data_IF_049071190572
#
_entry.id   IF_049071190572
#
_cell.length_a   1.000
_cell.length_b   1.000
_cell.length_c   1.000
_cell.angle_alpha   90.00
_cell.angle_beta   90.00
_cell.angle_gamma   90.00
#
_symmetry.space_group_name_H-M   'P 1'
#
loop_
_entity.id
_entity.type
_entity.pdbx_description
1 polymer ?
#
# COMPACT_ATOMS: atom_id res chain seq x y z
N UNK A 1 -28.66 -41.18 -31.11
CA UNK A 1 -29.25 -42.42 -30.47
C UNK A 1 -29.05 -42.66 -28.91
N UNK A 2 -30.10 -42.79 -28.02
CA UNK A 2 -30.38 -43.54 -26.72
C UNK A 2 -29.51 -42.34 -25.73
N UNK A 3 -30.27 -41.75 -25.26
CA UNK A 3 -31.22 -42.03 -23.42
C UNK A 3 -30.80 -43.02 -22.31
N UNK A 4 -30.60 -42.49 -21.35
CA UNK A 4 -31.51 -42.73 -19.78
C UNK A 4 -30.38 -41.70 -18.95
N UNK A 5 -31.20 -41.36 -18.34
CA UNK A 5 -32.35 -41.11 -17.64
C UNK A 5 -32.23 -42.23 -16.07
N UNK A 6 -31.85 -41.59 -14.70
CA UNK A 6 -32.80 -41.73 -13.56
C UNK A 6 -32.02 -40.90 -12.93
N UNK A 7 -32.65 -40.17 -12.06
CA UNK A 7 -34.22 -40.24 -11.08
C UNK A 7 -33.77 -40.67 -9.70
N UNK A 8 -34.58 -40.00 -8.94
CA UNK A 8 -35.00 -40.85 -7.41
C UNK A 8 -34.07 -40.98 -6.18
N UNK A 9 -34.38 -40.66 -5.65
CA UNK A 9 -35.80 -39.94 -4.30
C UNK A 9 -35.13 -39.50 -3.11
N UNK A 10 -35.52 -38.81 -2.63
CA UNK A 10 -36.37 -38.43 -1.61
C UNK A 10 -36.72 -39.21 -0.20
N UNK A 11 -36.63 -38.81 0.58
CA UNK A 11 -37.16 -39.30 2.19
C UNK A 11 -37.32 -37.92 2.82
N UNK A 12 -38.21 -37.27 3.52
CA UNK A 12 -38.87 -36.83 4.89
C UNK A 12 -38.96 -37.48 5.87
N UNK A 13 -38.88 -36.64 7.27
CA UNK A 13 -39.84 -37.29 8.40
C UNK A 13 -39.37 -36.20 9.54
N UNK A 14 -39.53 -34.70 10.11
CA UNK A 14 -40.93 -35.12 10.61
C UNK A 14 -40.92 -35.20 12.26
N UNK A 15 -40.71 -34.56 13.02
CA UNK A 15 -41.99 -34.04 13.94
C UNK A 15 -41.53 -34.44 15.57
N UNK A 16 -41.25 -34.05 16.75
CA UNK A 16 -42.36 -33.34 17.39
C UNK A 16 -41.16 -33.01 18.85
N UNK A 17 -41.55 -32.25 19.53
CA UNK A 17 -42.08 -31.10 20.14
C UNK A 17 -41.61 -30.54 21.41
N UNK A 18 -42.01 -29.36 21.95
CA UNK A 18 -41.67 -28.60 23.11
C UNK A 18 -41.24 -29.38 24.49
N UNK A 19 -40.74 -28.43 25.23
CA UNK A 19 -41.13 -28.45 26.91
C UNK A 19 -40.23 -26.99 27.21
N UNK A 20 -40.89 -26.33 27.50
CA UNK A 20 -40.40 -24.98 28.53
C UNK A 20 -40.17 -25.10 29.48
N UNK A 21 -38.97 -24.70 29.96
CA UNK A 21 -39.03 -23.62 31.22
C UNK A 21 -37.26 -22.89 31.77
N UNK A 22 -37.07 -21.72 31.93
CA UNK A 22 -36.64 -20.64 32.85
C UNK A 22 -35.63 -21.11 33.15
N UNK A 23 -34.57 -19.92 32.68
CA UNK A 23 -33.35 -19.72 33.10
C UNK A 23 -32.15 -18.61 32.53
N UNK A 24 -32.56 -17.39 32.35
CA UNK A 24 -31.24 -16.96 32.46
C UNK A 24 -29.99 -16.71 31.25
N UNK A 25 -30.24 -16.00 30.32
CA UNK A 25 -29.22 -15.58 29.61
C UNK A 25 -27.79 -15.27 29.92
N UNK A 26 -26.78 -15.47 29.82
CA UNK A 26 -25.61 -14.47 29.64
C UNK A 26 -25.23 -14.73 28.14
N UNK A 27 -24.69 -13.79 27.58
CA UNK A 27 -24.38 -13.55 26.46
C UNK A 27 -23.05 -13.85 26.19
N UNK A 28 -22.80 -14.66 25.38
CA UNK A 28 -21.36 -15.10 24.75
C UNK A 28 -20.85 -14.18 24.07
N UNK A 29 -20.15 -12.90 24.81
CA UNK A 29 -19.28 -11.92 24.62
C UNK A 29 -17.65 -12.28 24.82
N UNK A 30 -17.30 -13.12 25.30
CA UNK A 30 -15.61 -13.65 25.47
C UNK A 30 -14.62 -14.11 24.60
N UNK A 31 -15.28 -14.80 23.13
CA UNK A 31 -14.27 -15.09 22.40
C UNK A 31 -13.80 -14.10 21.16
N UNK A 32 -14.40 -12.62 20.91
CA UNK A 32 -14.50 -12.15 20.28
C UNK A 32 -12.88 -11.41 20.48
N UNK A 33 -13.20 -10.83 22.14
CA UNK A 33 -12.00 -10.66 22.79
C UNK A 33 -10.30 -10.59 23.04
N UNK A 34 -10.37 -12.30 23.04
CA UNK A 34 -9.05 -12.81 22.89
C UNK A 34 -8.42 -12.48 21.90
N UNK A 35 -9.32 -12.93 20.30
CA UNK A 35 -8.05 -13.06 18.83
C UNK A 35 -7.96 -11.47 18.84
N UNK A 36 -8.52 -10.29 19.30
CA UNK A 36 -8.35 -9.19 18.98
C UNK A 36 -7.14 -8.29 20.21
N UNK A 37 -7.28 -8.93 21.15
CA UNK A 37 -5.53 -8.88 22.18
C UNK A 37 -4.09 -9.42 21.58
N UNK A 38 -4.62 -10.69 20.33
CA UNK A 38 -3.56 -11.47 19.93
C UNK A 38 -3.10 -11.02 19.02
N UNK A 39 -3.81 -10.19 18.74
CA UNK A 39 -2.95 -9.57 16.93
C UNK A 39 -2.86 -7.90 17.24
N UNK A 40 -3.07 -7.80 18.35
CA UNK A 40 -2.80 -6.10 19.10
C UNK A 40 -1.23 -6.40 19.24
N UNK A 41 -0.98 -7.35 20.43
CA UNK A 41 0.60 -7.94 20.95
C UNK A 41 1.38 -8.21 19.49
N UNK A 42 1.31 -8.94 18.91
CA UNK A 42 1.77 -9.39 17.59
C UNK A 42 2.12 -7.84 16.73
N UNK A 43 1.60 -7.05 16.75
CA UNK A 43 1.80 -5.79 15.47
C UNK A 43 2.55 -5.18 16.85
N UNK A 44 2.40 -5.00 18.11
CA UNK A 44 3.20 -4.50 18.94
C UNK A 44 4.93 -4.83 18.57
N UNK A 45 4.91 -6.42 18.84
CA UNK A 45 6.59 -7.06 19.11
C UNK A 45 6.83 -6.90 17.81
N UNK A 46 6.62 -6.76 16.38
CA UNK A 46 6.88 -6.25 15.04
C UNK A 46 7.21 -5.31 14.73
N UNK A 47 7.11 -4.33 15.55
CA UNK A 47 7.13 -2.64 15.71
C UNK A 47 8.56 -2.31 16.91
N UNK A 48 8.55 -3.14 17.79
CA UNK A 48 9.88 -2.99 18.81
C UNK A 48 10.90 -4.27 18.02
N UNK A 49 11.08 -4.89 17.52
CA UNK A 49 11.99 -5.27 16.81
C UNK A 49 12.94 -4.39 15.65
N UNK A 50 12.08 -3.93 14.97
CA UNK A 50 12.74 -3.54 14.33
C UNK A 50 13.94 -1.99 14.31
N UNK A 51 13.92 -1.61 15.66
CA UNK A 51 14.42 -0.50 16.61
C UNK A 51 15.94 -0.94 16.22
N UNK A 52 16.39 -2.40 16.72
CA UNK A 52 17.54 -2.75 16.39
C UNK A 52 18.19 -2.99 15.52
N UNK A 53 18.14 -2.29 14.16
CA UNK A 53 19.13 -2.40 13.22
C UNK A 53 18.87 -1.04 12.37
N UNK A 54 18.93 0.32 13.05
CA UNK A 54 19.03 1.20 12.47
C UNK A 54 20.65 2.07 11.65
N UNK A 55 20.55 1.27 10.58
CA UNK A 55 21.57 1.53 9.46
C UNK A 55 21.14 3.08 9.34
N UNK A 56 22.30 3.44 8.58
CA UNK A 56 21.82 4.99 8.21
C UNK A 56 21.21 5.22 7.12
N UNK A 57 21.13 6.09 6.85
CA UNK A 57 19.79 6.84 5.91
C UNK A 57 20.70 6.75 4.78
N UNK A 58 20.38 6.47 3.58
CA UNK A 58 21.54 6.63 2.49
C UNK A 58 21.02 8.16 1.84
N UNK A 59 21.34 8.92 1.76
CA UNK A 59 21.00 10.23 0.52
C UNK A 59 21.22 9.64 -0.59
N UNK A 60 20.27 10.38 -1.37
CA UNK A 60 19.53 10.17 -2.88
C UNK A 60 20.90 11.53 -3.28
N UNK A 61 21.20 11.04 -4.42
CA UNK A 61 22.31 11.82 -5.53
C UNK A 61 21.57 12.19 -6.90
N UNK A 62 22.56 12.93 -7.75
CA UNK A 62 21.50 13.46 -9.06
C UNK A 62 21.74 12.56 -10.26
N UNK A 63 20.42 12.23 -10.46
CA UNK A 63 20.74 11.37 -12.33
C UNK A 63 20.33 10.09 -11.49
N UNK A 64 19.75 9.35 -10.05
CA UNK A 64 19.17 8.36 -10.26
C UNK A 64 18.18 7.89 -10.88
N UNK A 65 17.49 8.75 -11.64
CA UNK A 65 16.44 8.74 -12.36
C UNK A 65 16.02 9.01 -13.87
N UNK A 66 15.17 8.18 -14.73
CA UNK A 66 14.93 8.57 -15.95
C UNK A 66 13.79 8.62 -16.59
N UNK A 67 13.58 9.14 -17.84
CA UNK A 67 12.66 8.46 -18.52
C UNK A 67 12.17 7.36 -19.61
N UNK A 68 11.27 6.95 -19.91
CA UNK A 68 10.07 7.39 -19.57
C UNK A 68 9.19 6.94 -18.11
N UNK A 69 8.62 8.09 -17.25
CA UNK A 69 8.09 7.96 -16.27
C UNK A 69 6.72 7.51 -16.23
N UNK A 70 6.26 6.73 -15.01
CA UNK A 70 4.67 6.65 -14.57
C UNK A 70 4.61 7.06 -13.14
N UNK A 71 3.25 7.67 -13.24
CA UNK A 71 2.83 8.31 -11.80
C UNK A 71 1.77 6.95 -11.95
N UNK A 72 1.47 6.79 -10.58
CA UNK A 72 0.60 5.88 -9.79
C UNK A 72 0.15 6.52 -8.58
N UNK A 73 -1.15 6.21 -8.32
CA UNK A 73 -1.01 5.82 -6.81
C UNK A 73 -1.49 4.42 -6.29
N UNK A 74 -0.55 4.45 -4.83
CA UNK A 74 -1.13 3.34 -4.28
C UNK A 74 -1.61 3.91 -2.85
N UNK A 75 -2.98 3.23 -3.16
CA UNK A 75 -4.09 3.01 -2.08
C UNK A 75 -4.97 4.30 -2.28
N UNK A 76 -5.16 4.34 -3.64
CA UNK A 76 -5.93 5.34 -4.19
C UNK A 76 -6.00 6.75 -3.87
N UNK A 77 -5.21 7.42 -2.99
CA UNK A 77 -4.97 8.74 -2.31
C UNK A 77 -5.43 9.74 -3.76
N UNK A 78 -6.28 11.00 -3.01
CA UNK A 78 -5.35 12.10 -3.92
C UNK A 78 -4.11 12.70 -3.92
N UNK A 79 -3.49 12.15 -3.05
CA UNK A 79 -1.72 12.56 -3.28
C UNK A 79 -1.01 12.41 -4.65
N UNK A 80 -1.57 11.64 -5.03
CA UNK A 80 -0.99 11.80 -6.65
C UNK A 80 -1.52 12.79 -7.40
N UNK A 81 -2.45 13.15 -7.65
CA UNK A 81 -2.77 14.65 -8.09
C UNK A 81 -1.37 15.99 -7.43
N UNK A 82 -1.10 15.97 -6.18
CA UNK A 82 0.23 16.44 -5.22
C UNK A 82 1.43 16.40 -5.97
N UNK A 83 1.71 14.92 -6.08
CA UNK A 83 3.10 14.07 -6.73
C UNK A 83 3.13 14.86 -8.15
N UNK A 84 2.26 14.64 -9.05
CA UNK A 84 1.76 15.05 -10.34
C UNK A 84 2.41 16.95 -10.54
N UNK A 85 1.72 17.54 -9.79
CA UNK A 85 1.82 18.76 -9.77
C UNK A 85 3.59 19.11 -9.25
N UNK A 86 4.09 18.35 -8.30
CA UNK A 86 5.45 18.57 -7.86
C UNK A 86 6.20 18.24 -9.27
N UNK A 87 6.00 17.04 -9.29
CA UNK A 87 6.83 16.50 -11.03
C UNK A 87 6.48 17.34 -12.27
N UNK A 88 5.57 18.09 -12.20
CA UNK A 88 5.05 18.95 -13.34
C UNK A 88 6.23 20.18 -13.09
N UNK A 89 6.08 20.56 -11.95
CA UNK A 89 7.05 21.80 -11.57
C UNK A 89 8.69 21.60 -11.66
N UNK A 90 8.71 20.76 -11.45
CA UNK A 90 10.12 19.77 -11.72
C UNK A 90 10.61 19.64 -12.83
N UNK A 91 10.04 20.35 -13.76
CA UNK A 91 9.68 20.16 -15.23
C UNK A 91 10.11 18.45 -16.12
N UNK A 92 9.63 17.61 -15.27
CA UNK A 92 9.64 15.83 -15.21
C UNK A 92 7.90 15.61 -15.86
N UNK A 93 8.70 15.43 -17.23
CA UNK A 93 7.51 14.59 -18.18
C UNK A 93 7.07 13.38 -17.89
N UNK A 94 5.72 12.83 -17.78
CA UNK A 94 5.37 11.52 -16.64
C UNK A 94 3.97 11.47 -17.62
N UNK A 95 3.68 10.33 -17.23
CA UNK A 95 2.33 9.60 -17.41
C UNK A 95 1.38 9.35 -16.59
N UNK A 96 0.62 10.08 -16.22
CA UNK A 96 -0.35 9.60 -14.73
C UNK A 96 -1.68 8.90 -14.96
N UNK A 97 -1.44 7.75 -14.37
CA UNK A 97 -2.44 6.14 -13.90
C UNK A 97 -2.15 5.90 -13.01
N UNK A 98 -3.85 6.60 -12.86
CA UNK A 98 -3.67 5.88 -10.97
C UNK A 98 -3.97 5.02 -10.42
N UNK A 99 -4.49 3.66 -11.67
CA UNK A 99 -5.10 2.54 -11.37
C UNK A 99 -4.29 1.58 -12.49
N UNK A 100 -3.07 2.04 -13.00
CA UNK A 100 -2.31 1.24 -14.30
C UNK A 100 -2.22 -0.46 -13.15
N UNK A 101 -2.35 -1.71 -14.14
CA UNK A 101 -2.00 -2.69 -13.72
C UNK A 101 -0.20 -3.11 -14.32
N UNK A 102 -0.63 -4.36 -14.15
CA UNK A 102 0.87 -4.74 -14.56
C UNK A 102 0.90 -5.14 -15.72
N UNK A 103 -0.16 -5.47 -16.79
CA UNK A 103 -0.50 -5.53 -17.71
C UNK A 103 -0.06 -5.02 -18.50
N UNK A 104 -0.56 -3.55 -18.23
CA UNK A 104 -0.44 -1.85 -19.04
C UNK A 104 0.61 -1.21 -18.57
N UNK A 105 1.66 -1.91 -17.84
CA UNK A 105 2.97 -1.10 -17.50
C UNK A 105 3.80 -1.15 -18.65
N UNK A 106 4.27 -0.11 -20.32
CA UNK A 106 5.03 -0.24 -20.63
C UNK A 106 6.55 -0.51 -20.58
N UNK A 107 6.65 -1.78 -21.36
CA UNK A 107 7.96 -2.15 -21.36
C UNK A 107 9.42 -1.47 -21.35
N UNK A 108 9.43 -0.12 -21.89
CA UNK A 108 10.51 0.67 -21.75
C UNK A 108 9.78 1.66 -20.86
N UNK A 109 9.17 1.67 -19.57
CA UNK A 109 9.03 2.50 -18.37
C UNK A 109 10.35 2.42 -17.43
N UNK A 110 11.15 3.60 -17.36
CA UNK A 110 12.22 3.68 -16.44
C UNK A 110 11.85 3.81 -14.93
N UNK A 111 10.93 4.08 -14.87
CA UNK A 111 10.79 5.24 -13.78
C UNK A 111 9.23 4.75 -12.71
N UNK A 112 8.91 4.36 -12.57
CA UNK A 112 7.65 4.36 -11.52
C UNK A 112 7.41 5.02 -10.64
N UNK A 113 7.06 6.47 -10.31
CA UNK A 113 6.64 6.68 -9.26
C UNK A 113 5.33 6.21 -8.52
N UNK A 114 5.62 5.90 -7.35
CA UNK A 114 4.35 5.47 -6.40
C UNK A 114 4.08 6.76 -5.78
N UNK A 115 2.81 7.15 -5.58
CA UNK A 115 2.16 8.13 -4.77
C UNK A 115 0.97 7.29 -3.43
N UNK A 116 1.98 7.32 -2.52
CA UNK A 116 1.32 6.09 -1.52
C UNK A 116 0.86 6.62 -0.46
N UNK A 117 -0.34 6.46 -0.07
CA UNK A 117 -1.79 6.71 1.21
C UNK A 117 -2.96 5.83 0.56
N UNK A 118 -3.24 5.51 1.75
CA UNK A 118 -4.76 4.80 1.91
C UNK A 118 -5.70 5.89 1.86
N UNK A 119 -6.81 5.78 1.19
CA UNK A 119 -8.09 6.55 1.13
C UNK A 119 -9.43 5.98 0.75
N UNK A 120 -10.14 5.52 2.23
CA UNK A 120 -11.52 4.40 1.63
C UNK A 120 -12.19 5.22 0.90
N UNK A 121 -12.45 6.49 0.49
CA UNK A 121 -12.88 7.22 -0.30
C UNK A 121 -12.65 7.14 -1.56
N UNK A 122 -11.16 7.20 -1.95
CA UNK A 122 -10.41 6.74 -3.10
C UNK A 122 -10.69 5.37 -3.90
N UNK A 123 -10.96 4.48 -3.11
CA UNK A 123 -10.90 3.32 -2.92
C UNK A 123 -12.40 2.93 -3.83
N UNK A 124 -13.22 3.21 -2.65
CA UNK A 124 -14.72 3.25 -2.88
C UNK A 124 -15.09 4.09 -4.50
N UNK A 125 -14.38 5.22 -4.93
CA UNK A 125 -14.67 5.65 -6.44
C UNK A 125 -13.82 5.29 -7.19
N UNK A 126 -12.98 4.17 -6.83
CA UNK A 126 -12.25 3.48 -7.52
C UNK A 126 -13.02 1.68 -8.26
N UNK A 127 -14.20 1.81 -7.36
CA UNK A 127 -14.98 0.58 -7.10
C UNK A 127 -13.95 -0.72 -6.71
N UNK A 128 -13.14 -0.73 -5.79
CA UNK A 128 -12.15 -1.58 -5.15
C UNK A 128 -12.23 -1.46 -3.96
N UNK A 129 -11.59 -2.64 -3.37
CA UNK A 129 -11.55 -3.01 -2.00
C UNK A 129 -10.03 -2.49 -1.58
N UNK A 130 -9.55 -2.73 0.17
CA UNK A 130 -8.11 -2.32 0.15
C UNK A 130 -7.12 -3.96 -0.29
N UNK A 131 -7.98 -5.33 -0.32
CA UNK A 131 -7.30 -6.25 -0.60
C UNK A 131 -7.18 -6.27 -2.56
N UNK A 132 -7.97 -5.90 -2.83
CA UNK A 132 -8.01 -5.53 -4.54
C UNK A 132 -6.82 -4.68 -4.87
N UNK A 133 -6.64 -3.39 -4.41
CA UNK A 133 -5.73 -2.60 -4.48
C UNK A 133 -4.10 -3.06 -4.02
N UNK A 134 -4.65 -3.86 -2.98
CA UNK A 134 -2.90 -4.66 -2.49
C UNK A 134 -2.27 -5.67 -3.56
N UNK A 135 -3.59 -6.22 -3.84
CA UNK A 135 -3.29 -7.21 -5.21
C UNK A 135 -2.59 -6.88 -6.61
N UNK A 136 -3.35 -5.64 -6.97
CA UNK A 136 -3.19 -4.57 -7.97
C UNK A 136 -1.44 -4.05 -7.53
N UNK A 137 -1.72 -3.66 -6.48
CA UNK A 137 -0.10 -3.07 -6.49
C UNK A 137 1.11 -4.10 -6.23
N UNK A 138 0.90 -5.04 -5.99
CA UNK A 138 1.85 -6.11 -5.55
C UNK A 138 2.59 -6.44 -6.89
N UNK A 139 1.25 -6.94 -7.81
CA UNK A 139 1.69 -7.70 -9.14
C UNK A 139 2.88 -6.25 -9.72
N UNK A 140 1.84 -5.18 -10.06
CA UNK A 140 2.74 -4.06 -10.52
C UNK A 140 4.26 -3.89 -10.24
N UNK A 141 4.09 -3.79 -8.91
CA UNK A 141 5.79 -3.84 -8.16
C UNK A 141 6.58 -5.11 -8.62
N UNK A 142 5.91 -6.40 -8.88
CA UNK A 142 6.79 -7.85 -9.34
C UNK A 142 7.37 -7.10 -10.45
N UNK A 143 6.07 -6.66 -11.44
CA UNK A 143 6.32 -6.76 -13.09
C UNK A 143 7.11 -5.81 -13.29
N UNK A 144 7.26 -4.37 -12.86
CA UNK A 144 8.45 -3.71 -12.20
C UNK A 144 9.70 -3.75 -12.19
N UNK A 145 10.18 -4.58 -11.18
CA UNK A 145 11.20 -5.07 -10.77
C UNK A 145 11.75 -6.14 -11.31
N UNK A 146 10.79 -7.23 -12.14
CA UNK A 146 11.19 -8.15 -13.28
C UNK A 146 11.59 -7.81 -14.65
N UNK A 147 11.11 -6.22 -14.81
CA UNK A 147 11.75 -5.24 -16.17
C UNK A 147 12.61 -4.66 -16.13
N UNK A 148 12.89 -3.99 -14.69
CA UNK A 148 13.87 -3.22 -14.21
C UNK A 148 14.01 -1.99 -14.07
N UNK A 149 12.66 -1.02 -14.05
CA UNK A 149 12.07 -0.28 -13.60
C UNK A 149 12.29 0.10 -12.53
N UNK A 150 12.90 1.57 -12.05
CA UNK A 150 12.94 2.03 -11.17
C UNK A 150 11.94 2.44 -10.36
N UNK A 151 11.79 2.08 -8.73
CA UNK A 151 10.67 2.53 -8.61
C UNK A 151 10.76 3.37 -6.96
N UNK A 152 10.26 4.91 -7.05
CA UNK A 152 9.98 5.74 -6.46
C UNK A 152 8.96 5.62 -5.57
N UNK A 153 8.94 5.05 -4.30
CA UNK A 153 8.15 5.94 -3.07
C UNK A 153 8.33 7.17 -2.61
N UNK A 154 6.69 7.76 -2.58
CA UNK A 154 6.83 9.57 -2.54
C UNK A 154 5.74 9.27 -1.28
N UNK A 155 5.71 9.47 -0.38
CA UNK A 155 5.02 9.58 0.63
C UNK A 155 4.96 11.26 1.12
N UNK A 156 3.79 11.93 0.37
CA UNK A 156 3.69 13.78 0.61
C UNK A 156 2.55 13.90 1.48
N UNK A 157 1.78 13.04 2.57
CA UNK A 157 1.00 13.68 3.72
C UNK A 157 1.35 13.52 4.61
N UNK A 158 0.96 14.50 5.69
CA UNK A 158 1.49 14.69 7.27
C UNK A 158 0.64 13.47 7.82
N UNK A 159 0.77 13.77 9.48
CA UNK A 159 0.24 12.58 10.03
C UNK A 159 -0.96 12.38 10.06
N UNK A 160 -2.10 12.94 9.42
CA UNK A 160 -3.78 12.72 8.87
C UNK A 160 -3.61 11.68 8.13
N UNK A 161 -2.75 11.59 6.86
CA UNK A 161 -2.10 10.58 6.16
C UNK A 161 -1.60 8.99 6.27
N UNK A 162 -1.86 8.52 7.81
CA UNK A 162 -1.24 7.90 8.22
C UNK A 162 -2.19 6.99 9.01
N UNK A 163 -1.88 5.84 9.30
CA UNK A 163 -3.16 4.88 10.03
C UNK A 163 -2.89 3.53 9.38
N UNK A 164 -4.15 2.42 10.09
CA UNK A 164 -3.94 0.80 9.33
C UNK A 164 -4.33 1.25 8.03
N UNK A 165 -4.92 1.52 7.48
CA UNK A 165 -5.44 1.38 5.94
C UNK A 165 -3.89 2.01 5.38
N UNK A 166 -3.32 3.48 5.65
CA UNK A 166 -2.58 4.06 4.93
C UNK A 166 -1.24 3.18 4.98
N UNK A 167 -0.90 3.17 6.07
CA UNK A 167 0.26 1.84 6.09
C UNK A 167 0.48 0.34 5.51
N UNK A 168 -0.92 -0.27 5.45
CA UNK A 168 -1.00 -1.37 5.04
C UNK A 168 -0.54 -0.95 3.07
N UNK A 169 -0.92 0.32 2.78
CA UNK A 169 -0.08 -0.07 1.36
C UNK A 169 1.44 0.91 1.57
N UNK A 170 1.59 1.77 2.68
CA UNK A 170 3.07 2.15 2.57
C UNK A 170 4.40 1.04 2.76
N UNK A 171 4.00 -0.44 3.84
CA UNK A 171 4.92 -1.02 3.91
C UNK A 171 5.34 -1.92 2.82
N UNK A 172 4.75 -2.37 2.06
CA UNK A 172 4.95 -2.82 0.85
C UNK A 172 5.81 -1.81 -0.47
N UNK A 173 4.89 -0.78 -0.63
CA UNK A 173 5.65 0.19 -1.35
C UNK A 173 7.20 0.20 -0.99
N UNK A 174 7.46 0.89 0.34
CA UNK A 174 8.29 1.14 0.56
C UNK A 174 9.63 -0.16 1.29
N UNK A 175 8.94 -1.46 0.62
CA UNK A 175 10.00 -2.28 0.33
C UNK A 175 10.58 -2.39 -0.59
N UNK A 176 9.63 -2.03 -1.55
CA UNK A 176 9.87 -2.55 -3.18
C UNK A 176 10.31 -1.49 -3.53
N UNK A 177 10.67 0.05 -2.95
CA UNK A 177 11.25 1.39 -3.48
C UNK A 177 12.95 0.97 -3.30
N UNK A 178 13.33 1.86 -4.72
CA UNK A 178 14.92 1.85 -5.18
C UNK A 178 15.33 3.22 -4.59
N UNK A 179 14.09 4.17 -4.30
CA UNK A 179 14.55 5.55 -3.43
C UNK A 179 12.84 6.02 -3.20
N UNK A 180 13.36 6.93 -2.47
CA UNK A 180 12.44 7.56 -1.37
C UNK A 180 12.48 8.98 -1.26
N UNK A 181 11.32 9.27 -1.14
CA UNK A 181 10.83 10.99 -1.01
C UNK A 181 9.96 10.70 -0.29
N UNK A 182 10.05 11.62 1.72
CA UNK A 182 9.07 11.39 2.19
C UNK A 182 9.09 12.71 3.13
N UNK A 183 7.52 13.69 3.18
CA UNK A 183 7.59 14.43 3.81
C UNK A 183 7.24 14.16 5.20
N UNK A 184 8.45 14.79 6.27
CA UNK A 184 9.20 14.21 7.72
C UNK A 184 7.99 14.11 8.46
N UNK A 185 6.80 14.67 8.55
CA UNK A 185 5.55 15.23 9.44
C UNK A 185 4.74 13.83 9.40
N UNK A 186 5.21 13.21 8.17
CA UNK A 186 4.16 12.07 7.83
C UNK A 186 5.18 10.53 8.39
N UNK A 187 5.95 10.63 8.83
CA UNK A 187 6.83 9.57 9.24
C UNK A 187 7.51 9.95 10.75
N UNK A 188 6.81 10.24 11.34
CA UNK A 188 7.40 10.55 13.11
C UNK A 188 7.35 9.34 13.78
N UNK A 189 6.83 8.25 13.64
CA UNK A 189 6.48 6.95 14.33
C UNK A 189 8.04 6.24 13.95
N UNK A 190 8.88 6.84 12.85
CA UNK A 190 10.00 6.29 11.94
C UNK A 190 9.74 4.58 11.31
N UNK A 191 8.52 4.43 10.94
CA UNK A 191 8.09 3.31 10.12
C UNK A 191 8.75 3.40 9.02
N UNK A 192 8.51 4.43 8.06
CA UNK A 192 9.19 4.51 6.63
C UNK A 192 10.49 4.59 6.48
N UNK A 193 11.22 5.33 7.89
CA UNK A 193 12.56 5.40 7.75
C UNK A 193 13.23 3.84 8.22
N UNK A 194 12.51 3.31 9.33
CA UNK A 194 13.05 2.08 9.62
C UNK A 194 13.21 0.96 8.36
N UNK A 195 11.92 1.35 7.45
CA UNK A 195 12.03 0.21 6.16
C UNK A 195 13.69 0.60 4.82
N UNK A 196 13.55 1.91 5.02
CA UNK A 196 14.69 2.61 4.12
C UNK A 196 15.67 2.06 4.64
N UNK A 197 16.30 2.09 5.94
CA UNK A 197 17.77 1.80 6.34
C UNK A 197 17.49 0.44 6.90
N UNK A 198 16.78 -0.59 6.62
CA UNK A 198 16.92 -2.04 6.69
C UNK A 198 17.16 -2.45 5.29
N UNK A 199 16.42 -1.56 4.61
CA UNK A 199 17.02 -2.06 3.19
C UNK A 199 18.07 -1.24 1.92
N UNK A 200 18.63 -0.32 2.88
CA UNK A 200 19.48 0.28 2.62
C UNK A 200 19.30 1.15 1.27
N UNK A 201 17.91 1.91 1.20
CA UNK A 201 17.45 2.69 0.09
C UNK A 201 17.43 4.10 0.48
N UNK A 202 17.90 4.24 -0.62
CA UNK A 202 18.43 6.15 -0.84
C UNK A 202 17.30 6.56 -0.47
N UNK A 203 17.06 8.02 0.10
CA UNK A 203 15.51 8.95 0.67
C UNK A 203 16.18 10.21 1.21
N UNK A 204 15.25 10.91 0.79
CA UNK A 204 15.32 12.22 0.95
C UNK A 204 13.94 12.78 2.15
N UNK A 205 14.33 13.28 3.06
CA UNK A 205 13.38 13.76 4.28
C UNK A 205 13.23 14.82 3.86
N UNK A 206 11.78 15.73 3.70
CA UNK A 206 11.50 17.33 3.08
C UNK A 206 11.12 17.69 4.71
N UNK A 207 11.16 18.51 4.78
CA UNK A 207 10.43 19.30 6.06
C UNK A 207 9.00 20.07 5.11
N UNK A 208 8.73 20.02 4.01
CA UNK A 208 7.38 20.59 3.40
C UNK A 208 7.18 20.18 2.02
N UNK A 209 5.88 19.72 1.65
CA UNK A 209 5.33 19.37 0.38
C UNK A 209 6.20 19.86 -0.73
N UNK A 210 6.36 20.79 -0.64
CA UNK A 210 6.59 22.17 -1.63
C UNK A 210 8.38 21.90 -2.18
N UNK A 211 9.38 20.99 -1.08
CA UNK A 211 10.40 20.51 -1.14
C UNK A 211 10.60 19.78 -1.77
N UNK A 212 9.74 18.63 -2.15
CA UNK A 212 9.81 17.72 -2.99
C UNK A 212 10.11 17.97 -4.47
N UNK A 213 9.98 19.39 -4.88
CA UNK A 213 10.05 19.87 -6.20
C UNK A 213 11.79 19.57 -6.24
N UNK A 214 12.23 20.62 -5.50
CA UNK A 214 13.85 20.63 -5.59
C UNK A 214 14.60 19.05 -5.35
N UNK A 215 13.84 18.05 -4.66
CA UNK A 215 14.56 16.85 -4.65
C UNK A 215 13.87 15.92 -5.75
N UNK A 216 12.66 16.20 -6.60
CA UNK A 216 12.19 15.56 -7.95
C UNK A 216 13.42 16.08 -8.57
N UNK A 217 13.68 16.93 -9.03
CA UNK A 217 14.58 17.72 -9.53
C UNK A 217 15.93 17.23 -9.97
N UNK A 218 16.67 17.07 -8.17
CA UNK A 218 17.75 16.82 -8.46
C UNK A 218 17.90 14.79 -8.75
N UNK A 219 16.78 14.27 -8.52
CA UNK A 219 17.09 12.57 -8.57
C UNK A 219 16.80 12.48 -10.31
N UNK A 220 16.07 13.69 -11.08
CA UNK A 220 16.26 13.33 -12.73
C UNK A 220 17.72 14.39 -13.10
N UNK A 221 18.02 14.81 -11.95
CA UNK A 221 19.18 15.34 -12.67
C UNK A 221 18.81 16.45 -13.27
N UNK A 222 18.07 17.34 -13.11
CA UNK A 222 18.02 18.89 -13.88
C UNK A 222 18.46 19.74 -13.02
#
# INVERSE_FOLDING_TARGET
MKMRNAAMAMTMAAMVALSACGGSSKPAETQAAAAAETAAAAASEAAGAAAEAAGELKEITAGMLEGPVILTSVGQSADVDIVNTLCTKAGIDLEKNNGITADDLPADCKTLILAVGGSSKGLGAAGIDADQELARTSALLEKAKGQGTKIVAMHTGGSARRGTLSDSFIVPAFEAADVAVVVSEGDQDGLMKGILEKNGTPAAYVGQIADCVATVTTLFGK
#
